data_IF_492996084593
#
_entry.id   IF_492996084593
#
_cell.length_a   1.000
_cell.length_b   1.000
_cell.length_c   1.000
_cell.angle_alpha   90.00
_cell.angle_beta   90.00
_cell.angle_gamma   90.00
#
_symmetry.space_group_name_H-M   'P 1'
#
loop_
_entity.id
_entity.type
_entity.pdbx_description
1 polymer ?
#
# COMPACT_ATOMS: atom_id res chain seq x y z
N UNK A 1 29.60 -8.37 -7.14
CA UNK A 1 29.47 -9.16 -6.07
C UNK A 1 27.96 -9.71 -5.83
N UNK A 2 27.83 -11.16 -5.81
CA UNK A 2 26.63 -11.36 -5.27
C UNK A 2 25.89 -11.40 -4.26
N UNK A 3 25.06 -10.55 -3.61
CA UNK A 3 24.43 -11.00 -2.44
C UNK A 3 24.71 -12.45 -2.08
N UNK A 4 24.63 -12.89 -0.62
CA UNK A 4 24.32 -14.12 0.11
C UNK A 4 24.26 -14.21 1.21
N UNK A 5 23.70 -14.77 2.04
CA UNK A 5 23.19 -14.97 3.48
C UNK A 5 24.00 -16.43 4.08
N UNK A 6 25.15 -16.91 3.31
CA UNK A 6 25.63 -18.18 3.72
C UNK A 6 26.83 -17.86 5.52
N UNK A 7 27.07 -16.86 5.35
CA UNK A 7 27.82 -16.43 7.08
C UNK A 7 27.04 -16.16 7.85
N UNK A 8 25.69 -16.54 7.71
CA UNK A 8 24.63 -16.12 8.59
C UNK A 8 24.13 -17.32 8.60
N UNK A 9 23.78 -18.13 7.76
CA UNK A 9 22.88 -19.32 7.68
C UNK A 9 24.04 -20.42 7.87
N UNK A 10 25.55 -20.36 8.14
CA UNK A 10 26.25 -21.80 8.59
C UNK A 10 26.55 -21.50 10.22
N UNK A 11 26.40 -23.14 10.57
CA UNK A 11 25.81 -23.22 12.00
C UNK A 11 24.80 -22.97 12.28
N UNK A 12 23.85 -22.39 11.79
CA UNK A 12 22.36 -22.32 11.78
C UNK A 12 20.97 -23.72 11.03
N UNK A 13 20.92 -24.87 11.55
CA UNK A 13 19.79 -25.54 11.15
C UNK A 13 18.46 -25.40 10.14
N UNK A 14 18.32 -24.07 10.56
CA UNK A 14 16.96 -23.54 10.29
C UNK A 14 16.91 -22.64 9.36
N UNK A 15 15.31 -22.29 9.28
CA UNK A 15 15.43 -20.96 8.20
C UNK A 15 15.73 -19.36 8.75
N UNK A 16 16.60 -18.67 7.74
CA UNK A 16 16.84 -17.96 8.22
C UNK A 16 15.96 -16.73 7.63
N UNK A 17 15.28 -15.45 7.84
CA UNK A 17 14.75 -14.58 6.82
C UNK A 17 15.46 -13.19 7.00
N UNK A 18 15.86 -12.43 5.79
CA UNK A 18 15.69 -11.25 6.00
C UNK A 18 14.58 -10.11 6.14
N UNK A 19 14.76 -8.91 6.83
CA UNK A 19 13.81 -7.83 7.07
C UNK A 19 14.00 -6.69 7.11
N UNK A 20 13.33 -5.87 6.31
CA UNK A 20 13.45 -4.33 6.02
C UNK A 20 11.60 -3.40 5.82
N UNK A 21 12.45 -2.45 6.17
CA UNK A 21 11.17 -1.54 6.11
C UNK A 21 10.98 -0.48 5.02
N UNK A 22 10.26 0.06 4.57
CA UNK A 22 9.92 1.35 3.70
C UNK A 22 9.12 2.21 3.94
N UNK A 23 9.17 3.37 3.93
CA UNK A 23 8.21 4.93 4.00
C UNK A 23 8.30 5.42 5.52
N UNK A 24 9.17 5.18 6.70
CA UNK A 24 9.27 6.03 7.40
C UNK A 24 9.24 7.17 7.67
N UNK A 25 10.03 8.10 6.60
CA UNK A 25 10.31 9.49 6.76
C UNK A 25 8.95 10.10 5.98
N UNK A 26 8.04 9.66 4.83
CA UNK A 26 7.20 10.29 4.37
C UNK A 26 6.46 10.63 5.37
N UNK A 27 5.43 12.05 4.66
CA UNK A 27 4.35 12.79 5.25
C UNK A 27 3.24 12.02 5.05
N UNK A 28 2.95 11.45 4.15
CA UNK A 28 1.40 10.46 3.97
C UNK A 28 2.28 9.01 3.70
N UNK A 29 0.92 8.54 3.44
CA UNK A 29 0.88 7.02 3.14
C UNK A 29 1.51 5.65 4.56
N UNK A 30 1.52 4.96 4.20
CA UNK A 30 1.86 3.71 4.82
C UNK A 30 3.46 3.63 5.27
N UNK A 31 3.71 3.01 6.37
CA UNK A 31 5.27 1.86 6.37
C UNK A 31 4.55 0.51 5.91
N UNK A 32 5.73 0.19 5.43
CA UNK A 32 5.59 -1.19 4.79
C UNK A 32 7.28 -1.84 4.84
N UNK A 33 6.72 -2.96 5.51
CA UNK A 33 7.64 -4.17 6.29
C UNK A 33 7.53 -5.08 5.56
N UNK A 34 8.95 -5.68 4.88
CA UNK A 34 8.33 -7.41 4.42
C UNK A 34 9.95 -8.52 4.85
N UNK A 35 9.62 -9.36 4.90
CA UNK A 35 10.22 -10.49 5.46
C UNK A 35 10.16 -11.43 4.55
N UNK A 36 11.77 -12.13 4.19
CA UNK A 36 11.53 -12.83 3.04
C UNK A 36 12.63 -14.37 3.70
N UNK A 37 12.07 -15.40 3.06
CA UNK A 37 12.77 -16.60 3.79
C UNK A 37 13.38 -17.27 1.88
N UNK A 38 14.92 -17.06 1.88
CA UNK A 38 15.65 -17.95 0.83
C UNK A 38 15.88 -19.47 0.78
N UNK A 39 16.01 -20.07 0.05
CA UNK A 39 16.68 -21.58 -0.05
C UNK A 39 18.43 -21.36 0.19
N UNK A 40 18.98 -22.36 1.14
CA UNK A 40 20.48 -22.34 1.68
C UNK A 40 21.14 -21.94 0.05
N UNK A 41 22.16 -21.28 0.13
CA UNK A 41 22.92 -21.09 -0.80
C UNK A 41 22.49 -20.33 -2.26
N UNK A 42 21.03 -19.89 -2.23
CA UNK A 42 20.83 -18.97 -3.35
C UNK A 42 21.65 -18.05 -3.66
N UNK A 43 22.19 -17.00 -4.81
CA UNK A 43 21.91 -15.96 -5.07
C UNK A 43 20.92 -15.45 -6.19
N UNK A 44 20.73 -14.26 -6.48
CA UNK A 44 19.90 -13.24 -7.40
C UNK A 44 21.00 -12.45 -7.82
N UNK A 45 20.96 -12.41 -8.91
CA UNK A 45 21.87 -11.38 -10.09
C UNK A 45 20.90 -10.15 -9.63
N UNK A 46 21.78 -9.27 -9.36
CA UNK A 46 21.69 -7.62 -9.44
C UNK A 46 20.49 -7.36 -8.37
N UNK A 47 20.36 -7.93 -7.22
CA UNK A 47 20.10 -7.25 -5.93
C UNK A 47 20.81 -6.89 -5.16
N UNK A 48 20.93 -6.27 -4.95
CA UNK A 48 21.57 -4.95 -4.00
C UNK A 48 20.52 -3.80 -3.21
N UNK A 49 21.23 -2.59 -2.57
CA UNK A 49 20.39 -1.67 -2.14
C UNK A 49 19.19 -1.16 -2.82
N UNK A 50 18.14 -1.12 -2.43
CA UNK A 50 16.86 -0.85 -3.25
C UNK A 50 16.40 0.48 -3.53
N UNK A 51 17.71 1.53 -3.34
CA UNK A 51 17.70 2.95 -3.83
C UNK A 51 18.46 3.14 -4.92
N UNK A 52 19.32 2.35 -5.06
CA UNK A 52 20.70 2.12 -6.24
C UNK A 52 19.92 1.61 -7.42
N UNK A 53 18.95 0.58 -7.30
CA UNK A 53 18.33 0.25 -8.48
C UNK A 53 17.12 0.77 -9.32
N UNK A 54 16.99 1.22 -10.44
CA UNK A 54 15.77 1.84 -10.71
C UNK A 54 14.49 1.25 -10.42
N UNK A 55 13.11 1.99 -10.91
CA UNK A 55 11.82 1.56 -10.25
C UNK A 55 11.50 0.17 -11.45
N UNK A 56 12.17 0.26 -12.77
CA UNK A 56 11.67 -1.10 -13.62
C UNK A 56 12.42 -2.07 -13.19
N UNK A 57 13.80 -2.01 -13.06
CA UNK A 57 14.51 -3.36 -12.55
C UNK A 57 14.33 -3.56 -10.98
N UNK A 58 13.72 -3.07 -10.17
CA UNK A 58 12.83 -3.35 -9.12
C UNK A 58 11.58 -4.09 -8.95
N UNK A 59 11.10 -3.75 -10.40
CA UNK A 59 9.34 -4.49 -10.61
C UNK A 59 10.05 -5.66 -10.93
N UNK A 60 11.11 -5.79 -11.90
CA UNK A 60 11.35 -6.97 -12.33
C UNK A 60 11.85 -7.76 -11.42
N UNK A 61 13.02 -7.37 -10.36
CA UNK A 61 13.68 -8.53 -9.31
C UNK A 61 12.85 -8.72 -8.05
N UNK A 62 11.80 -8.07 -8.46
CA UNK A 62 10.39 -7.98 -7.27
C UNK A 62 9.54 -9.54 -7.85
N UNK A 63 9.73 -9.52 -8.68
CA UNK A 63 8.82 -10.95 -9.32
C UNK A 63 9.82 -12.05 -9.63
N UNK A 64 11.24 -11.68 -9.69
CA UNK A 64 12.37 -13.10 -9.79
C UNK A 64 11.99 -12.97 -7.67
N UNK A 65 12.07 -12.58 -6.97
CA UNK A 65 12.25 -12.46 -5.51
C UNK A 65 10.88 -13.23 -5.06
N UNK A 66 9.79 -13.22 -5.71
CA UNK A 66 8.50 -13.83 -5.28
C UNK A 66 8.45 -15.49 -6.00
N UNK A 67 9.37 -15.33 -7.02
CA UNK A 67 9.03 -16.71 -7.78
C UNK A 67 10.64 -17.91 -7.36
N UNK A 68 11.42 -17.39 -6.51
CA UNK A 68 12.74 -17.92 -6.02
C UNK A 68 12.38 -18.26 -3.90
N UNK A 69 11.97 -17.13 -3.64
CA UNK A 69 11.17 -17.25 -2.25
C UNK A 69 11.07 -18.26 -1.98
N UNK A 70 10.97 -19.11 -0.56
CA UNK A 70 10.34 -20.04 0.18
C UNK A 70 9.31 -19.61 0.91
N UNK A 71 9.22 -18.34 1.13
CA UNK A 71 8.15 -17.76 1.87
C UNK A 71 8.47 -15.93 1.92
N UNK A 72 7.23 -15.55 2.04
CA UNK A 72 7.20 -13.95 2.28
C UNK A 72 6.26 -13.51 2.95
N UNK A 73 6.58 -12.55 3.58
CA UNK A 73 5.68 -11.51 4.59
C UNK A 73 5.83 -10.25 4.35
N UNK A 74 4.43 -9.50 4.66
CA UNK A 74 4.19 -8.24 3.96
C UNK A 74 3.39 -7.58 5.14
N UNK A 75 3.90 -6.64 5.77
CA UNK A 75 3.26 -6.07 7.05
C UNK A 75 3.11 -4.44 6.41
N UNK A 76 1.77 -3.68 6.56
CA UNK A 76 1.21 -2.64 6.45
C UNK A 76 0.70 -1.54 7.43
N UNK A 77 1.67 -1.05 8.17
CA UNK A 77 0.69 -0.04 8.79
C UNK A 77 0.57 1.74 8.17
N UNK A 78 -0.93 1.84 8.09
CA UNK A 78 -1.20 3.01 7.66
C UNK A 78 -1.43 4.03 8.65
N UNK A 79 -1.35 5.20 8.14
CA UNK A 79 -0.94 6.74 8.60
C UNK A 79 -2.04 6.73 10.20
N UNK A 80 -3.11 6.42 9.78
CA UNK A 80 -3.96 6.81 11.28
C UNK A 80 -3.18 6.00 12.64
N UNK A 81 -2.97 4.51 12.22
CA UNK A 81 -2.13 3.68 13.00
C UNK A 81 -1.08 4.14 13.60
N UNK A 82 -0.21 5.03 12.67
CA UNK A 82 0.97 5.71 12.47
C UNK A 82 0.98 6.62 13.71
N UNK A 83 0.25 7.73 13.32
CA UNK A 83 -0.39 8.30 14.10
C UNK A 83 -1.25 8.02 16.22
N UNK A 84 -1.51 6.58 15.75
CA UNK A 84 -2.40 6.45 17.49
C UNK A 84 -0.63 5.94 18.09
N UNK A 85 0.32 5.64 17.42
CA UNK A 85 1.27 4.76 18.29
C UNK A 85 2.92 5.21 17.85
N UNK A 86 2.82 5.97 17.03
CA UNK A 86 3.78 6.86 16.57
C UNK A 86 4.85 5.70 15.35
N UNK A 87 6.01 6.26 14.80
CA UNK A 87 6.19 5.67 13.48
C UNK A 87 7.82 4.92 14.15
N UNK A 88 7.82 5.00 14.81
CA UNK A 88 8.84 3.59 15.92
C UNK A 88 8.28 2.38 15.97
N UNK A 89 7.09 2.57 16.83
CA UNK A 89 6.27 1.90 16.90
C UNK A 89 5.47 1.28 15.48
N UNK A 90 4.90 1.89 14.54
CA UNK A 90 4.69 1.47 13.68
C UNK A 90 4.97 0.70 12.67
N UNK A 91 6.80 1.26 13.00
CA UNK A 91 7.90 0.30 11.96
C UNK A 91 7.97 -1.16 12.65
N UNK A 92 7.69 -1.53 13.94
CA UNK A 92 8.20 -2.55 14.55
C UNK A 92 6.80 -3.83 14.19
N UNK A 93 6.07 -2.71 14.76
CA UNK A 93 4.36 -3.59 14.56
C UNK A 93 4.58 -4.33 12.51
N UNK A 94 4.70 -3.44 11.98
CA UNK A 94 4.78 -4.08 10.31
C UNK A 94 5.90 -5.03 9.97
N UNK A 95 6.88 -4.78 10.82
CA UNK A 95 8.20 -5.64 10.37
C UNK A 95 7.81 -7.21 11.69
N UNK A 96 7.07 -6.91 12.24
CA UNK A 96 6.28 -8.16 13.06
C UNK A 96 5.08 -8.82 12.16
N UNK A 97 4.50 -8.46 11.76
CA UNK A 97 3.25 -8.85 10.61
C UNK A 97 4.13 -9.65 9.76
N UNK A 98 5.11 -9.01 9.04
CA UNK A 98 5.80 -9.67 7.75
C UNK A 98 6.17 -10.92 8.48
N UNK A 99 6.74 -10.80 9.61
CA UNK A 99 7.47 -12.24 10.46
C UNK A 99 6.33 -13.11 10.35
N UNK A 100 5.41 -13.10 10.89
CA UNK A 100 4.15 -13.53 11.38
C UNK A 100 3.64 -14.51 10.06
N UNK A 101 3.33 -14.07 9.22
CA UNK A 101 3.16 -14.49 7.78
C UNK A 101 4.20 -15.48 7.07
N UNK A 102 5.23 -15.90 7.94
CA UNK A 102 6.37 -16.50 7.14
C UNK A 102 6.11 -18.28 7.26
N UNK A 103 6.00 -18.88 6.28
CA UNK A 103 6.06 -20.74 6.70
C UNK A 103 6.52 -21.10 5.60
N UNK A 104 7.81 -22.03 5.98
CA UNK A 104 7.96 -22.32 7.48
C UNK A 104 8.63 -20.79 8.30
N UNK A 105 8.32 -21.03 9.66
CA UNK A 105 8.47 -19.99 11.02
C UNK A 105 10.23 -20.13 10.87
N UNK A 106 11.03 -18.71 10.50
CA UNK A 106 12.32 -18.80 10.58
C UNK A 106 13.20 -18.84 12.26
N UNK A 107 14.05 -19.44 12.21
CA UNK A 107 14.91 -20.16 13.33
C UNK A 107 15.78 -18.78 13.91
N UNK A 108 15.87 -17.75 12.90
CA UNK A 108 16.54 -16.22 13.33
C UNK A 108 16.18 -15.86 11.76
N UNK A 109 15.87 -13.87 12.05
CA UNK A 109 15.83 -12.97 11.57
C UNK A 109 16.90 -11.84 11.50
N UNK A 110 17.07 -11.62 10.15
CA UNK A 110 18.46 -10.54 9.97
C UNK A 110 17.46 -9.30 9.63
N UNK A 111 17.89 -8.02 10.37
CA UNK A 111 17.00 -7.06 10.59
C UNK A 111 17.88 -6.39 10.04
N UNK A 112 17.33 -5.15 9.04
CA UNK A 112 18.07 -3.93 8.65
C UNK A 112 18.18 -2.88 9.33
N UNK A 113 19.39 -2.25 9.73
CA UNK A 113 19.93 -1.53 10.48
C UNK A 113 19.75 -1.53 11.95
N UNK A 114 19.54 -0.96 13.25
CA UNK A 114 19.07 -1.01 14.37
C UNK A 114 17.96 -0.81 15.26
N UNK A 115 17.56 -2.03 15.31
CA UNK A 115 15.75 -2.02 15.19
C UNK A 115 16.05 -2.81 16.82
N UNK A 116 15.14 -2.82 17.68
CA UNK A 116 14.79 -3.80 18.93
C UNK A 116 13.96 -4.77 18.46
N UNK A 117 13.91 -5.60 19.45
CA UNK A 117 13.09 -7.15 18.95
C UNK A 117 12.27 -6.71 18.61
N UNK A 118 11.54 -7.35 17.49
CA UNK A 118 10.78 -7.18 16.65
C UNK A 118 9.53 -8.42 16.88
N UNK A 119 9.96 -9.45 17.31
CA UNK A 119 9.46 -10.88 17.80
C UNK A 119 10.67 -11.58 19.04
N UNK A 120 9.95 -12.46 19.48
CA UNK A 120 10.37 -13.87 20.32
C UNK A 120 11.50 -14.67 19.22
N UNK A 121 11.66 -14.34 17.71
CA UNK A 121 12.44 -15.25 17.48
C UNK A 121 14.38 -14.60 17.55
N UNK A 122 14.97 -15.33 17.58
CA UNK A 122 16.55 -15.06 17.41
C UNK A 122 16.69 -13.97 16.21
N UNK A 123 16.96 -12.77 16.78
CA UNK A 123 17.28 -11.45 16.06
C UNK A 123 18.32 -11.29 16.14
N UNK A 124 19.08 -10.83 14.54
CA UNK A 124 20.19 -10.03 14.13
C UNK A 124 20.27 -8.87 13.32
N UNK A 125 20.89 -7.77 14.28
CA UNK A 125 20.91 -6.54 13.65
C UNK A 125 22.28 -6.20 12.32
N UNK A 126 21.53 -6.03 11.76
CA UNK A 126 22.77 -5.73 10.44
C UNK A 126 22.77 -4.26 9.88
N UNK A 127 23.64 -3.46 10.52
CA UNK A 127 23.58 -1.79 9.82
C UNK A 127 24.02 -2.15 8.08
N UNK A 128 23.44 -1.47 7.63
CA UNK A 128 22.94 -1.27 6.01
C UNK A 128 23.46 -3.19 5.08
N UNK A 129 22.50 -3.62 6.06
CA UNK A 129 21.85 -5.21 5.76
C UNK A 129 21.85 -5.46 4.29
N UNK A 130 20.61 -4.47 3.66
CA UNK A 130 20.46 -5.10 2.45
C UNK A 130 21.73 -4.50 1.41
N UNK A 131 22.70 -3.70 1.69
CA UNK A 131 24.28 -4.28 0.92
C UNK A 131 24.55 -5.35 1.46
N UNK A 132 24.84 -5.98 1.98
CA UNK A 132 25.44 -6.88 2.95
C UNK A 132 24.48 -8.86 2.63
N UNK A 133 23.14 -8.59 2.89
CA UNK A 133 22.30 -9.87 3.34
C UNK A 133 21.35 -10.10 1.78
N UNK A 134 21.79 -11.55 1.26
CA UNK A 134 20.73 -11.37 0.14
C UNK A 134 19.04 -11.34 0.71
N UNK A 135 18.83 -11.99 1.36
CA UNK A 135 17.37 -12.13 2.22
C UNK A 135 16.73 -10.27 2.72
N UNK A 136 17.88 -9.85 3.34
CA UNK A 136 17.63 -8.38 3.68
C UNK A 136 17.42 -7.22 2.60
N UNK A 137 17.87 -7.82 1.36
CA UNK A 137 18.30 -7.04 -0.10
C UNK A 137 17.06 -7.00 -1.03
N UNK A 138 16.38 -8.77 -0.76
CA UNK A 138 15.16 -9.03 -1.05
C UNK A 138 14.05 -7.67 -0.41
N UNK A 139 14.05 -8.26 0.88
CA UNK A 139 12.78 -8.02 1.99
C UNK A 139 12.59 -5.98 1.22
N UNK A 140 13.86 -5.47 1.14
CA UNK A 140 14.06 -3.91 0.78
C UNK A 140 13.05 -3.11 0.16
N UNK A 141 13.53 -4.82 -1.34
CA UNK A 141 12.76 -4.38 -2.64
C UNK A 141 11.33 -4.89 -2.46
N UNK A 142 10.99 -5.93 -2.26
CA UNK A 142 9.48 -5.80 -1.51
C UNK A 142 8.83 -5.06 -0.79
N UNK A 143 9.25 -4.74 0.16
CA UNK A 143 8.36 -3.64 0.70
C UNK A 143 8.43 -2.33 -0.11
N UNK A 144 9.72 -1.92 -1.09
CA UNK A 144 9.77 -0.43 -1.61
C UNK A 144 8.63 -0.97 -2.80
N UNK A 145 8.87 -1.73 -3.61
CA UNK A 145 7.60 -2.27 -4.58
C UNK A 145 6.04 -2.10 -4.05
N UNK A 146 5.92 -2.69 -3.43
CA UNK A 146 5.08 -2.84 -2.43
C UNK A 146 4.00 -1.26 -2.12
N UNK A 147 4.86 -0.60 -1.09
CA UNK A 147 4.88 0.80 -0.81
C UNK A 147 4.15 1.86 -2.14
N UNK A 148 5.27 1.52 -3.26
CA UNK A 148 4.97 2.37 -4.09
C UNK A 148 4.09 2.33 -5.16
N UNK A 149 3.01 1.05 -5.14
CA UNK A 149 2.70 0.91 -6.32
C UNK A 149 1.52 1.33 -5.27
N UNK A 150 0.66 1.29 -3.79
CA UNK A 150 0.13 1.94 -3.10
C UNK A 150 0.36 3.31 -3.07
N UNK A 151 1.35 4.02 -3.12
CA UNK A 151 1.35 5.57 -3.39
C UNK A 151 0.85 6.04 -4.81
N UNK A 152 0.97 5.11 -5.99
CA UNK A 152 0.51 5.28 -7.35
C UNK A 152 -1.05 5.32 -7.27
N UNK A 153 -1.74 4.79 -7.08
CA UNK A 153 -2.73 4.40 -6.50
C UNK A 153 -3.30 5.40 -5.42
N UNK A 154 -2.76 6.06 -4.71
CA UNK A 154 -3.34 7.39 -3.89
C UNK A 154 -2.81 8.87 -4.75
N UNK A 155 -1.57 8.63 -5.68
CA UNK A 155 -1.85 9.64 -6.42
C UNK A 155 -3.19 9.71 -7.21
N UNK A 156 -3.36 8.76 -7.76
CA UNK A 156 -5.46 9.01 -8.89
C UNK A 156 -6.19 9.66 -7.92
N UNK A 157 -6.46 9.57 -6.46
CA UNK A 157 -6.84 9.74 -5.67
C UNK A 157 -7.01 11.31 -5.05
N UNK A 158 -5.56 11.76 -5.27
CA UNK A 158 -5.36 12.96 -4.60
C UNK A 158 -4.29 13.45 -5.54
N UNK A 159 -4.54 14.41 -7.03
CA UNK A 159 -4.08 14.20 -7.95
C UNK A 159 -3.40 15.89 -7.02
N UNK A 160 -2.33 16.28 -8.09
CA UNK A 160 -1.45 17.46 -7.65
C UNK A 160 -0.75 17.92 -6.16
N UNK A 161 -0.96 16.56 -5.73
CA UNK A 161 0.24 16.75 -4.47
C UNK A 161 1.54 15.61 -5.01
N UNK A 162 1.67 15.19 -6.30
CA UNK A 162 2.86 14.67 -7.01
C UNK A 162 3.08 13.61 -6.65
N UNK A 163 2.64 12.86 -5.58
CA UNK A 163 2.82 11.67 -5.36
C UNK A 163 3.16 10.36 -6.07
N UNK A 164 3.01 10.38 -7.35
CA UNK A 164 4.04 9.62 -8.46
C UNK A 164 5.08 9.69 -8.47
N UNK A 165 5.55 11.20 -7.92
CA UNK A 165 6.98 11.13 -8.02
C UNK A 165 7.80 11.47 -6.94
N UNK A 166 7.61 12.24 -5.72
CA UNK A 166 7.81 11.90 -4.33
C UNK A 166 7.52 11.37 -3.47
N UNK A 167 6.66 9.93 -3.71
CA UNK A 167 6.36 8.92 -2.74
C UNK A 167 5.65 9.29 -1.83
N UNK A 168 5.50 10.32 -1.38
CA UNK A 168 5.02 11.30 -0.06
C UNK A 168 5.73 11.70 0.66
N UNK A 169 7.30 11.84 0.35
CA UNK A 169 8.47 12.51 0.69
C UNK A 169 8.21 14.21 0.82
N UNK A 170 8.43 14.93 1.56
CA UNK A 170 8.35 16.58 1.90
C UNK A 170 9.14 17.16 1.31
N UNK A 171 8.74 16.85 0.14
CA UNK A 171 9.46 17.80 -1.17
C UNK A 171 8.94 18.96 -1.37
N UNK A 172 9.84 19.94 -1.92
CA UNK A 172 9.59 21.93 -1.75
C UNK A 172 7.68 21.61 -2.46
N UNK A 173 7.72 20.90 -3.53
CA UNK A 173 6.48 20.76 -4.36
C UNK A 173 4.93 20.27 -3.77
N UNK A 174 5.21 19.07 -2.86
CA UNK A 174 4.93 18.28 -1.82
C UNK A 174 4.36 19.24 -0.80
N UNK A 175 5.25 19.91 -0.29
CA UNK A 175 4.51 21.01 0.91
C UNK A 175 4.17 22.09 0.54
N UNK A 176 3.89 22.74 -0.75
CA UNK A 176 3.53 23.30 -1.43
C UNK A 176 2.18 23.00 -1.80
N UNK A 177 1.93 21.81 -2.42
CA UNK A 177 0.48 21.27 -2.70
C UNK A 177 -0.30 21.17 -1.02
N UNK A 178 0.42 20.87 0.04
CA UNK A 178 -0.51 20.78 1.28
C UNK A 178 -0.43 22.04 1.65
N UNK A 179 0.07 23.23 1.55
CA UNK A 179 0.08 24.72 1.75
C UNK A 179 -1.44 25.09 1.36
N UNK A 180 -1.22 25.03 0.04
CA UNK A 180 -2.64 25.47 -0.76
C UNK A 180 -3.51 24.73 -0.88
N UNK A 181 -3.97 23.70 -0.39
CA UNK A 181 -4.90 22.42 -1.01
C UNK A 181 -5.59 21.59 0.13
N UNK A 182 -4.56 21.93 1.63
CA UNK A 182 -4.75 21.36 2.68
C UNK A 182 -4.08 20.07 2.78
N UNK A 183 -4.09 19.33 3.78
CA UNK A 183 -3.70 17.81 3.50
C UNK A 183 -4.89 16.90 3.83
N UNK A 184 -4.37 15.79 2.94
CA UNK A 184 -5.59 14.58 2.62
C UNK A 184 -5.74 13.58 3.69
N UNK A 185 -6.80 12.55 3.73
CA UNK A 185 -6.90 11.58 4.77
C UNK A 185 -5.58 10.64 4.50
N UNK A 186 -4.94 10.47 3.79
CA UNK A 186 -3.27 9.60 3.90
C UNK A 186 -2.37 10.83 4.45
N UNK A 187 -2.20 11.93 5.11
CA UNK A 187 -1.12 12.51 5.60
C UNK A 187 -0.91 12.17 6.94
N UNK A 188 -0.17 11.93 7.34
CA UNK A 188 0.15 11.90 9.13
C UNK A 188 -0.08 13.03 10.01
N UNK A 189 -0.87 12.92 10.60
CA UNK A 189 -1.04 13.83 11.65
C UNK A 189 -0.60 14.61 12.48
N UNK A 190 0.44 13.49 12.53
CA UNK A 190 1.66 13.88 14.14
C UNK A 190 2.70 14.24 13.29
N UNK A 191 2.86 14.63 11.78
CA UNK A 191 4.49 14.86 10.86
C UNK A 191 4.30 16.03 10.88
N UNK A 192 5.60 16.60 11.26
CA UNK A 192 5.57 18.36 10.99
C UNK A 192 5.38 18.48 9.29
N UNK A 193 4.84 19.22 8.71
CA UNK A 193 4.17 20.58 8.58
C UNK A 193 2.67 19.98 8.73
N UNK A 194 2.47 18.52 8.89
CA UNK A 194 1.00 18.12 8.25
C UNK A 194 -0.35 19.14 9.82
N UNK A 195 0.04 19.01 10.77
CA UNK A 195 -1.08 19.76 11.86
C UNK A 195 -1.23 21.07 11.34
N UNK A 196 -0.39 22.15 10.76
CA UNK A 196 -0.61 22.90 10.86
C UNK A 196 -1.81 23.38 9.35
N UNK A 197 -2.03 22.60 8.82
CA UNK A 197 -2.63 22.19 6.98
C UNK A 197 -3.79 21.31 6.84
N UNK A 198 -4.30 21.17 8.85
CA UNK A 198 -5.64 20.25 8.57
C UNK A 198 -6.97 21.20 8.00
N UNK A 199 -7.79 20.10 6.99
CA UNK A 199 -8.63 21.18 6.92
C UNK A 199 -9.32 21.34 7.59
N UNK A 200 -10.38 22.45 7.92
CA UNK A 200 -11.53 22.85 9.20
C UNK A 200 -12.75 21.90 8.46
N UNK A 201 -14.27 22.13 9.13
CA UNK A 201 -14.98 21.50 8.46
C UNK A 201 -15.66 22.18 7.49
N UNK A 202 -15.20 23.54 7.71
CA UNK A 202 -15.83 24.87 6.44
C UNK A 202 -14.84 24.68 5.83
N UNK A 203 -13.64 24.56 5.38
CA UNK A 203 -13.09 24.37 4.34
C UNK A 203 -13.06 23.00 3.40
N UNK A 204 -13.68 22.46 4.09
CA UNK A 204 -14.39 21.05 3.05
C UNK A 204 -15.69 21.71 2.50
N UNK A 205 -15.37 21.69 0.70
CA UNK A 205 -16.29 22.07 0.11
C UNK A 205 -17.24 21.31 -0.76
N UNK A 206 -17.09 20.02 -0.45
CA UNK A 206 -17.94 18.72 -1.09
C UNK A 206 -17.91 17.35 0.11
N UNK A 207 -18.61 17.37 0.70
CA UNK A 207 -18.54 16.20 1.13
C UNK A 207 -19.10 14.81 0.52
N UNK A 208 -19.56 15.10 -0.54
CA UNK A 208 -19.84 14.24 -1.81
C UNK A 208 -18.15 13.47 -2.60
N UNK A 209 -17.69 14.27 -2.93
CA UNK A 209 -16.03 14.36 -3.04
C UNK A 209 -15.09 13.56 -2.25
N UNK A 210 -15.29 14.01 -0.57
CA UNK A 210 -14.56 13.57 0.44
C UNK A 210 -14.91 12.13 0.83
N UNK A 211 -16.20 12.09 0.80
CA UNK A 211 -16.76 10.60 1.09
C UNK A 211 -16.11 9.20 -0.28
N UNK A 212 -16.11 9.41 -1.39
CA UNK A 212 -16.02 9.27 -2.59
C UNK A 212 -14.02 8.53 -2.42
N UNK A 213 -13.87 9.74 -2.01
CA UNK A 213 -12.10 9.90 -1.33
C UNK A 213 -12.17 8.36 -0.03
N UNK A 214 -12.31 9.05 0.68
CA UNK A 214 -12.23 8.33 1.52
C UNK A 214 -12.50 6.63 1.43
N UNK A 215 -13.90 6.51 0.82
CA UNK A 215 -13.82 5.21 0.21
C UNK A 215 -12.81 4.20 -0.91
N UNK A 216 -11.72 5.44 -1.80
CA UNK A 216 -10.72 4.81 -2.44
C UNK A 216 -9.58 4.77 -1.83
N UNK A 217 -9.57 5.21 -0.89
CA UNK A 217 -8.07 5.11 0.19
C UNK A 217 -8.64 3.77 1.21
N UNK A 218 -10.16 3.29 1.31
CA UNK A 218 -10.23 2.08 2.42
C UNK A 218 -10.18 0.54 1.02
N UNK A 219 -10.82 1.49 -0.13
CA UNK A 219 -10.40 0.20 -1.68
C UNK A 219 -8.66 -0.05 -1.61
N UNK A 220 -7.90 1.20 -1.99
CA UNK A 220 -6.72 1.10 -2.04
C UNK A 220 -6.00 0.47 -0.65
N UNK A 221 -6.12 0.53 0.67
CA UNK A 221 -5.80 -0.31 2.11
C UNK A 221 -6.49 -1.69 1.94
N UNK A 222 -7.17 -1.96 1.12
CA UNK A 222 -8.09 -3.32 0.77
C UNK A 222 -7.48 -4.29 -0.23
N UNK A 223 -6.45 -3.80 -0.99
CA UNK A 223 -5.19 -3.88 -2.08
C UNK A 223 -5.97 -3.92 -3.75
N UNK A 224 -7.01 -3.06 -3.74
CA UNK A 224 -7.93 -2.44 -4.94
C UNK A 224 -6.56 -1.13 -5.38
N UNK A 225 -6.48 -1.76 -7.01
CA UNK A 225 -6.19 -0.93 -8.02
C UNK A 225 -7.37 0.26 -8.26
N UNK A 226 -6.81 1.27 -8.27
CA UNK A 226 -8.25 2.37 -9.00
C UNK A 226 -8.03 2.86 -10.50
N UNK A 227 -9.19 2.22 -11.34
CA UNK A 227 -9.05 2.32 -12.52
C UNK A 227 -9.79 3.78 -12.86
N UNK A 228 -10.80 4.17 -12.59
CA UNK A 228 -11.33 5.11 -12.63
C UNK A 228 -11.84 6.01 -11.48
N UNK A 229 -11.74 6.83 -11.23
CA UNK A 229 -12.18 8.05 -9.81
C UNK A 229 -12.90 9.10 -9.99
N UNK A 230 -14.15 9.77 -9.75
CA UNK A 230 -14.75 11.27 -10.09
C UNK A 230 -14.78 11.26 -11.47
N UNK A 231 -14.92 10.40 -12.48
CA UNK A 231 -15.02 10.81 -13.90
C UNK A 231 -16.47 11.51 -14.29
N UNK A 232 -16.46 12.35 -14.91
CA UNK A 232 -17.08 12.73 -15.33
C UNK A 232 -18.21 12.67 -16.27
N UNK A 233 -17.50 11.31 -17.13
CA UNK A 233 -18.26 10.35 -18.17
C UNK A 233 -19.11 9.35 -17.23
N UNK A 234 -18.74 9.40 -16.50
CA UNK A 234 -19.56 8.14 -15.27
C UNK A 234 -20.43 8.62 -14.51
N UNK A 235 -21.47 8.24 -14.74
CA UNK A 235 -22.76 9.50 -14.33
C UNK A 235 -23.38 7.85 -12.81
N UNK A 236 -23.63 6.82 -13.18
CA UNK A 236 -23.91 6.16 -12.05
C UNK A 236 -22.83 5.59 -11.41
N UNK A 237 -22.02 5.51 -11.49
CA UNK A 237 -20.72 5.15 -11.11
C UNK A 237 -19.53 5.81 -10.70
N UNK A 238 -18.92 6.10 -9.09
CA UNK A 238 -18.07 7.00 -9.17
C UNK A 238 -16.70 6.40 -8.58
N UNK A 239 -16.51 4.99 -8.44
CA UNK A 239 -14.67 4.48 -8.33
C UNK A 239 -15.04 3.11 -9.37
N UNK A 240 -14.38 3.06 -10.30
CA UNK A 240 -14.21 1.79 -10.98
C UNK A 240 -12.70 1.18 -10.16
N UNK A 241 -13.27 0.18 -10.08
CA UNK A 241 -11.43 -0.36 -9.41
C UNK A 241 -11.44 -2.05 -10.04
N UNK A 242 -10.06 -2.45 -9.72
CA UNK A 242 -9.63 -3.63 -10.30
C UNK A 242 -9.34 -4.65 -8.55
N UNK A 243 -9.45 -6.10 -8.26
CA UNK A 243 -9.23 -6.65 -7.31
C UNK A 243 -9.13 -8.13 -7.64
N UNK A 244 -8.09 -8.79 -7.46
CA UNK A 244 -7.71 -10.09 -7.90
C UNK A 244 -8.65 -10.39 -9.21
N UNK A 245 -8.19 -9.66 -10.36
CA UNK A 245 -8.68 -9.65 -11.64
C UNK A 245 -10.08 -9.68 -11.90
N UNK A 246 -10.81 -9.37 -10.88
CA UNK A 246 -11.93 -9.19 -11.04
C UNK A 246 -12.20 -7.53 -10.92
N UNK A 247 -13.22 -6.50 -11.70
CA UNK A 247 -13.88 -5.37 -11.85
C UNK A 247 -14.77 -5.28 -11.09
N UNK A 248 -14.93 -4.16 -10.48
CA UNK A 248 -15.76 -3.35 -9.31
C UNK A 248 -16.19 -2.05 -9.62
N UNK A 249 -17.42 -2.00 -9.39
CA UNK A 249 -18.19 -0.72 -9.77
C UNK A 249 -18.47 -0.19 -8.57
N UNK A 250 -18.45 0.94 -8.19
CA UNK A 250 -18.68 1.64 -6.31
C UNK A 250 -19.55 3.20 -6.82
N UNK A 251 -20.05 3.01 -6.13
CA UNK A 251 -21.33 4.54 -6.02
C UNK A 251 -21.81 4.79 -4.62
N UNK A 252 -21.33 6.30 -4.60
CA UNK A 252 -21.58 6.50 -3.46
C UNK A 252 -23.41 6.83 -3.34
N UNK A 253 -23.98 6.26 -1.86
CA UNK A 253 -25.75 6.45 -1.70
C UNK A 253 -25.74 6.96 -0.49
N UNK A 254 -26.87 7.62 -0.36
CA UNK A 254 -27.31 8.69 0.95
C UNK A 254 -28.44 8.64 1.44
N UNK A 255 -28.97 7.42 0.54
CA UNK A 255 -30.72 6.65 1.31
C UNK A 255 -31.13 5.53 0.35
N UNK A 256 -32.04 5.14 1.37
CA UNK A 256 -32.14 3.46 0.62
C UNK A 256 -33.24 3.45 -0.32
N UNK A 257 -33.20 4.67 -1.09
CA UNK A 257 -34.16 4.59 -2.36
C UNK A 257 -33.60 3.90 -3.40
N UNK A 258 -34.52 3.07 -4.14
CA UNK A 258 -34.43 2.31 -5.56
C UNK A 258 -33.09 1.68 -5.75
N UNK A 259 -32.30 1.10 -4.79
CA UNK A 259 -31.04 -0.20 -5.09
C UNK A 259 -31.50 -0.65 -6.78
N UNK A 260 -32.19 -0.91 -7.30
CA UNK A 260 -32.51 -2.08 -8.31
C UNK A 260 -32.05 -1.04 -9.38
N UNK A 261 -32.95 0.25 -9.65
CA UNK A 261 -32.47 0.77 -10.55
C UNK A 261 -31.41 1.63 -10.31
N UNK A 262 -30.66 1.60 -9.35
CA UNK A 262 -28.99 2.18 -9.09
C UNK A 262 -28.28 0.90 -9.47
N UNK A 263 -28.51 -0.11 -9.21
CA UNK A 263 -28.03 -1.63 -10.31
C UNK A 263 -27.95 -1.81 -11.40
N UNK A 264 -28.95 -1.53 -11.81
CA UNK A 264 -28.91 -1.92 -13.53
C UNK A 264 -28.70 -0.50 -14.40
N UNK A 265 -28.47 0.78 -13.75
CA UNK A 265 -27.61 1.91 -14.13
C UNK A 265 -26.04 1.47 -14.15
N UNK A 266 -25.70 0.99 -13.08
CA UNK A 266 -23.88 0.67 -13.22
C UNK A 266 -24.08 -0.11 -13.52
N UNK A 267 -24.49 -1.48 -13.94
CA UNK A 267 -24.45 -2.41 -14.82
C UNK A 267 -23.92 -2.23 -15.94
N UNK A 268 -25.22 -0.99 -16.86
CA UNK A 268 -25.04 -0.43 -17.86
C UNK A 268 -23.70 0.49 -18.12
N UNK A 269 -22.97 0.82 -17.41
CA UNK A 269 -22.33 1.94 -17.65
C UNK A 269 -21.06 0.88 -17.35
N UNK A 270 -20.88 -0.15 -16.67
CA UNK A 270 -19.84 -0.66 -16.33
C UNK A 270 -19.59 -1.54 -18.02
N UNK A 271 -20.86 -1.99 -18.70
CA UNK A 271 -20.80 -2.94 -19.67
C UNK A 271 -20.29 -1.75 -21.25
N UNK A 272 -20.61 -0.32 -20.90
CA UNK A 272 -19.65 0.95 -21.58
C UNK A 272 -18.70 1.11 -21.52
N UNK A 273 -18.07 1.20 -20.10
CA UNK A 273 -16.91 1.10 -20.04
C UNK A 273 -15.96 0.00 -20.23
N UNK A 274 -16.18 -1.05 -20.39
CA UNK A 274 -15.49 -2.81 -20.85
C UNK A 274 -15.88 -2.40 -22.41
N UNK A 275 -16.60 -2.48 -23.30
CA UNK A 275 -16.63 -1.78 -24.58
C UNK A 275 -15.39 -0.70 -24.98
N UNK A 276 -15.33 0.28 -23.80
CA UNK A 276 -14.60 1.72 -24.69
C UNK A 276 -12.89 1.14 -24.35
N UNK A 277 -12.78 0.52 -22.96
CA UNK A 277 -11.28 -0.11 -23.12
C UNK A 277 -10.77 -1.35 -23.44
N UNK A 278 -11.24 -1.89 -24.59
CA UNK A 278 -11.34 -2.75 -25.28
C UNK A 278 -11.07 -4.34 -24.26
N UNK A 279 -11.56 -4.53 -23.46
CA UNK A 279 -11.48 -5.96 -22.40
C UNK A 279 -12.45 -6.45 -23.26
N UNK A 280 -12.03 -7.66 -23.34
CA UNK A 280 -12.27 -8.50 -23.75
C UNK A 280 -13.50 -9.31 -22.89
N UNK A 281 -14.95 -9.49 -23.66
CA UNK A 281 -16.02 -10.09 -23.05
C UNK A 281 -15.59 -11.46 -21.85
N UNK A 282 -14.57 -11.90 -21.76
CA UNK A 282 -14.78 -13.38 -21.14
C UNK A 282 -13.99 -12.57 -19.30
N UNK A 283 -14.26 -11.41 -18.99
CA UNK A 283 -14.01 -10.92 -17.83
C UNK A 283 -15.42 -10.45 -17.02
N UNK A 284 -16.22 -10.34 -17.86
CA UNK A 284 -17.26 -9.68 -17.86
C UNK A 284 -18.62 -10.79 -17.21
N UNK A 285 -17.87 -12.19 -16.39
CA UNK A 285 -18.63 -13.16 -15.98
C UNK A 285 -19.13 -12.85 -14.74
N UNK A 286 -18.50 -11.43 -14.12
CA UNK A 286 -18.64 -11.32 -12.86
C UNK A 286 -18.85 -9.82 -12.23
N UNK A 287 -19.63 -8.81 -13.14
CA UNK A 287 -19.88 -7.33 -12.42
C UNK A 287 -20.07 -7.85 -11.35
N UNK A 288 -18.85 -6.77 -10.44
CA UNK A 288 -19.26 -6.82 -8.71
C UNK A 288 -19.68 -5.21 -8.48
N UNK A 289 -20.57 -5.34 -8.31
CA UNK A 289 -21.10 -3.83 -7.74
C UNK A 289 -21.92 -3.35 -6.19
N UNK A 290 -21.48 -2.26 -5.99
CA UNK A 290 -21.77 -1.96 -4.51
C UNK A 290 -22.16 -1.29 -4.01
N UNK A 291 -23.28 -0.15 -3.73
CA UNK A 291 -23.19 1.57 -2.81
C UNK A 291 -22.43 1.07 -1.95
N UNK A 292 -21.44 2.36 -1.69
CA UNK A 292 -20.74 3.27 -0.57
C UNK A 292 -22.03 4.05 -0.29
N UNK A 293 -22.03 3.84 1.20
CA UNK A 293 -22.24 5.02 2.58
C UNK A 293 -21.22 5.15 3.47
N UNK A 294 -20.64 6.61 3.75
CA UNK A 294 -19.63 7.43 4.76
C UNK A 294 -20.35 7.66 5.82
N UNK A 295 -20.23 7.04 7.13
CA UNK A 295 -20.63 7.98 8.66
C UNK A 295 -19.65 8.76 9.11
N UNK A 296 -20.60 9.65 8.90
CA UNK A 296 -18.82 10.97 9.99
C UNK A 296 -19.60 11.03 11.01
N UNK A 297 -18.52 10.10 11.97
CA UNK A 297 -18.91 10.55 14.16
C UNK A 297 -17.76 11.16 14.53
N UNK A 298 -17.89 11.53 15.16
CA UNK A 298 -16.89 12.83 16.04
C UNK A 298 -15.61 12.32 15.88
N UNK A 299 -15.35 10.79 15.92
CA UNK A 299 -13.78 10.41 16.47
C UNK A 299 -13.21 9.66 14.49
N UNK A 300 -13.50 8.81 13.53
CA UNK A 300 -13.35 8.82 11.81
C UNK A 300 -14.63 8.52 11.53
N UNK A 301 -14.45 9.04 10.03
CA UNK A 301 -15.46 8.14 9.42
C UNK A 301 -15.48 7.04 9.11
N UNK A 302 -16.43 6.25 8.95
CA UNK A 302 -16.71 4.86 8.82
C UNK A 302 -16.89 4.97 7.43
N UNK A 303 -16.14 3.88 6.65
CA UNK A 303 -16.49 3.64 4.92
C UNK A 303 -17.81 2.21 5.38
N UNK A 304 -18.46 1.97 4.83
CA UNK A 304 -19.33 0.78 4.83
C UNK A 304 -19.50 0.65 3.02
N UNK A 305 -19.38 -0.69 2.56
CA UNK A 305 -19.48 -0.95 1.65
C UNK A 305 -20.82 -1.83 1.57
N UNK A 306 -21.52 -2.02 0.56
CA UNK A 306 -22.93 -3.19 0.35
C UNK A 306 -23.30 -3.54 -0.52
N UNK A 307 -22.64 -4.85 -1.14
CA UNK A 307 -23.01 -5.40 -2.48
C UNK A 307 -24.94 -5.12 -2.59
N UNK A 308 -25.23 -5.03 -4.17
CA UNK A 308 -26.17 -5.25 -4.94
C UNK A 308 -26.65 -5.88 -6.11
#
# INVERSE_FOLDING_TARGET
MNLNDKKYIDGNPGAVAGVDEVGRGPLCGPVVAAAVIFPKGLTIEGVNDSKKISPKKREILFDVINNKALSIGIGIIHEDKIDEINILEGTILAMRQAVDQLTPKPNMILVDGNMRDISDINQRNIIKGDSKSLSIAAASIVAKVTRDRMMLEYDKIFPGYGLLTNMGYGTKEHISAIKNSFSTPIHRQSFKPIPDYMPKFRDIIDIGVLSIELAACQMVKSGHKIIRIKDIALQSIDVISLFNQEYFGFKLHSSNRNLENIKNNMIKEMETFFLEDGIKKDITSSINISVISVEFSKNKPKVIFKNI
#
